data_IF_376456491096
#
_entry.id   IF_376456491096
#
_cell.length_a   1.000
_cell.length_b   1.000
_cell.length_c   1.000
_cell.angle_alpha   90.00
_cell.angle_beta   90.00
_cell.angle_gamma   90.00
#
_symmetry.space_group_name_H-M   'P 1'
#
loop_
_entity.id
_entity.type
_entity.pdbx_description
1 polymer ?
#
# COMPACT_ATOMS: atom_id res chain seq x y z
N UNK A 1 -24.23 -16.94 23.19
CA UNK A 1 -23.56 -17.57 21.81
C UNK A 1 -22.27 -16.35 21.17
N UNK A 2 -20.86 -16.32 22.15
CA UNK A 2 -19.91 -16.00 21.23
C UNK A 2 -18.75 -16.76 21.26
N UNK A 3 -18.82 -17.75 21.21
CA UNK A 3 -17.16 -19.14 20.71
C UNK A 3 -16.75 -18.59 19.75
N UNK A 4 -17.58 -18.42 18.24
CA UNK A 4 -17.34 -17.83 16.98
C UNK A 4 -16.54 -16.87 16.71
N UNK A 5 -16.43 -15.52 17.10
CA UNK A 5 -15.84 -14.57 16.57
C UNK A 5 -14.18 -14.76 17.14
N UNK A 6 -14.13 -15.43 17.85
CA UNK A 6 -12.80 -15.28 19.02
C UNK A 6 -11.84 -16.26 18.02
N UNK A 7 -12.74 -17.72 17.72
CA UNK A 7 -11.91 -18.61 17.08
C UNK A 7 -11.37 -18.11 15.12
N UNK A 8 -11.98 -17.03 15.01
CA UNK A 8 -11.81 -17.10 13.14
C UNK A 8 -10.57 -15.61 13.18
N UNK A 9 -10.78 -14.84 14.37
CA UNK A 9 -9.54 -13.67 14.51
C UNK A 9 -8.26 -14.68 14.88
N UNK A 10 -8.07 -15.47 15.60
CA UNK A 10 -6.46 -16.03 15.85
C UNK A 10 -6.32 -16.96 14.52
N UNK A 11 -7.06 -17.68 13.75
CA UNK A 11 -6.57 -18.45 12.37
C UNK A 11 -6.10 -17.20 11.71
N UNK A 12 -7.48 -15.63 11.45
CA UNK A 12 -6.64 -15.08 10.45
C UNK A 12 -5.30 -14.24 10.77
N UNK A 13 -4.51 -14.69 12.02
CA UNK A 13 -3.87 -13.63 12.47
C UNK A 13 -2.52 -14.85 12.36
N UNK A 14 -2.90 -16.13 12.48
CA UNK A 14 -2.22 -16.80 12.51
C UNK A 14 -1.81 -16.83 11.13
N UNK A 15 -2.53 -17.15 9.80
CA UNK A 15 -2.34 -16.88 8.64
C UNK A 15 -1.24 -15.83 7.97
N UNK A 16 -2.08 -14.72 9.04
CA UNK A 16 -0.96 -13.27 8.19
C UNK A 16 0.59 -13.77 8.68
N UNK A 17 0.82 -14.35 9.49
CA UNK A 17 2.10 -14.51 10.46
C UNK A 17 2.75 -15.43 9.32
N UNK A 18 2.50 -16.69 9.42
CA UNK A 18 2.84 -17.56 8.58
C UNK A 18 2.97 -17.49 6.94
N UNK A 19 2.57 -16.25 6.16
CA UNK A 19 2.93 -15.77 5.15
C UNK A 19 4.33 -14.46 5.45
N UNK A 20 4.31 -13.95 6.75
CA UNK A 20 5.34 -13.08 7.02
C UNK A 20 6.92 -13.86 6.72
N UNK A 21 6.32 -14.88 7.84
CA UNK A 21 7.51 -16.07 8.41
C UNK A 21 7.99 -16.83 6.84
N UNK A 22 6.75 -16.79 6.15
CA UNK A 22 7.47 -17.78 4.77
C UNK A 22 8.17 -16.67 3.67
N UNK A 23 8.29 -15.35 3.87
CA UNK A 23 8.39 -14.39 2.89
C UNK A 23 10.19 -14.04 3.80
N UNK A 24 9.78 -14.11 4.74
CA UNK A 24 11.42 -14.26 5.73
C UNK A 24 12.25 -15.05 5.52
N UNK A 25 12.07 -16.58 4.95
CA UNK A 25 12.42 -17.50 4.90
C UNK A 25 12.69 -17.70 3.78
N UNK A 26 12.06 -17.53 2.29
CA UNK A 26 12.05 -17.49 0.90
C UNK A 26 11.06 -16.15 0.39
N UNK A 27 11.95 -15.04 -0.12
CA UNK A 27 11.37 -14.21 -0.62
C UNK A 27 10.88 -14.59 -2.03
N UNK A 28 9.63 -14.28 -1.77
CA UNK A 28 8.84 -14.28 -3.37
C UNK A 28 9.65 -14.22 -4.51
N UNK A 29 10.68 -12.65 -4.52
CA UNK A 29 10.60 -12.24 -5.73
C UNK A 29 12.67 -12.28 -5.69
N UNK A 30 13.21 -13.05 -4.52
CA UNK A 30 14.63 -13.38 -4.45
C UNK A 30 15.16 -11.72 -3.83
N UNK A 31 14.22 -11.03 -3.54
CA UNK A 31 14.62 -9.80 -2.85
C UNK A 31 14.38 -10.24 -1.51
N UNK A 32 15.16 -10.43 -0.21
CA UNK A 32 15.23 -10.36 0.92
C UNK A 32 14.51 -8.66 1.29
N UNK A 33 13.42 -9.23 2.40
CA UNK A 33 12.82 -8.09 3.33
C UNK A 33 14.24 -7.23 4.18
N UNK A 34 14.24 -5.99 4.14
CA UNK A 34 15.17 -5.02 4.66
C UNK A 34 14.15 -4.82 6.32
N UNK A 35 15.04 -4.35 7.11
CA UNK A 35 14.87 -4.47 8.82
C UNK A 35 13.91 -3.73 8.55
N UNK A 36 13.68 -2.48 8.38
CA UNK A 36 12.78 -1.57 7.98
C UNK A 36 11.38 -1.96 7.65
N UNK A 37 11.78 -3.03 6.00
CA UNK A 37 10.33 -3.24 5.88
C UNK A 37 9.56 -4.39 6.57
N UNK A 38 10.50 -5.91 7.06
CA UNK A 38 10.47 -6.15 8.06
C UNK A 38 9.05 -5.72 9.24
N UNK A 39 10.02 -4.61 9.78
CA UNK A 39 9.15 -3.72 11.22
C UNK A 39 8.08 -3.38 10.58
N UNK A 40 7.94 -2.57 9.62
CA UNK A 40 6.86 -2.05 8.75
C UNK A 40 5.87 -3.32 8.75
N UNK A 41 6.00 -4.34 7.93
CA UNK A 41 5.01 -5.41 7.51
C UNK A 41 4.54 -6.18 9.05
N UNK A 42 5.38 -6.31 9.79
CA UNK A 42 4.97 -6.81 11.57
C UNK A 42 4.27 -6.00 12.33
N UNK A 43 4.46 -4.71 12.03
CA UNK A 43 3.09 -3.52 12.33
C UNK A 43 1.83 -3.45 11.77
N UNK A 44 1.64 -3.63 10.50
CA UNK A 44 1.05 -4.00 9.81
C UNK A 44 -0.19 -4.69 9.84
N UNK A 45 0.93 -6.39 10.46
CA UNK A 45 0.34 -7.73 10.51
C UNK A 45 -0.84 -7.17 11.89
N UNK A 46 -0.81 -6.22 12.75
CA UNK A 46 -1.54 -5.45 14.20
C UNK A 46 -2.56 -5.11 13.85
N UNK A 47 -2.35 -4.09 12.34
CA UNK A 47 -3.61 -3.14 12.14
C UNK A 47 -5.16 -3.95 11.29
N UNK A 48 -5.82 -2.96 11.57
CA UNK A 48 -7.26 -3.74 10.82
C UNK A 48 -7.90 -2.60 10.25
N UNK A 49 -9.22 -2.64 9.80
CA UNK A 49 -9.78 -1.19 9.04
C UNK A 49 -10.75 -0.72 10.00
N UNK A 50 -10.48 -1.25 10.77
CA UNK A 50 -11.39 -0.09 11.85
C UNK A 50 -10.07 0.57 13.06
N UNK A 51 -9.13 0.00 13.19
CA UNK A 51 -7.79 0.57 13.57
C UNK A 51 -6.55 0.40 12.82
N UNK A 52 -6.29 1.47 11.30
CA UNK A 52 -5.50 1.52 10.25
C UNK A 52 -4.60 2.04 11.26
N UNK A 53 -3.04 2.51 10.87
CA UNK A 53 -1.99 2.77 10.97
C UNK A 53 -1.84 4.09 9.66
N UNK A 54 -1.46 5.35 10.69
CA UNK A 54 -1.54 6.49 9.50
C UNK A 54 0.00 6.79 9.23
N UNK A 55 0.51 7.19 8.07
CA UNK A 55 2.21 7.09 7.84
C UNK A 55 2.87 8.08 9.38
N UNK A 56 2.04 9.09 10.01
CA UNK A 56 2.40 9.20 11.13
C UNK A 56 2.93 8.68 11.66
N UNK A 57 2.26 7.87 12.25
CA UNK A 57 2.27 6.55 13.40
C UNK A 57 2.90 5.90 12.63
N UNK A 58 3.22 5.01 12.09
CA UNK A 58 4.37 4.16 11.41
C UNK A 58 6.10 4.73 11.58
N UNK A 59 5.76 6.20 11.12
CA UNK A 59 7.15 6.99 11.53
C UNK A 59 7.80 7.14 12.69
N UNK A 60 6.38 7.19 13.63
CA UNK A 60 6.97 7.03 15.24
C UNK A 60 7.25 6.44 15.52
N UNK A 61 6.88 5.19 15.49
CA UNK A 61 7.43 3.75 15.82
C UNK A 61 8.40 2.91 15.38
N UNK A 62 8.59 3.53 14.09
CA UNK A 62 10.53 3.49 13.16
C UNK A 62 11.28 3.76 14.06
N UNK A 63 10.76 5.17 14.61
CA UNK A 63 11.66 6.19 15.22
C UNK A 63 12.23 5.93 16.55
N UNK A 64 10.72 4.92 17.35
CA UNK A 64 11.10 4.45 18.87
C UNK A 64 11.85 3.36 19.06
N UNK A 65 11.67 2.84 17.82
CA UNK A 65 12.09 1.18 17.88
C UNK A 65 13.18 0.61 16.99
N UNK A 66 13.50 0.86 16.12
CA UNK A 66 14.82 0.82 14.86
C UNK A 66 15.50 2.23 15.20
N UNK A 67 15.25 3.04 16.12
CA UNK A 67 16.50 4.32 16.25
C UNK A 67 16.87 5.18 15.06
N UNK A 68 16.06 5.01 13.74
CA UNK A 68 15.87 5.29 12.63
C UNK A 68 15.03 6.53 12.38
N UNK A 69 15.37 7.19 11.53
CA UNK A 69 14.68 8.02 10.59
C UNK A 69 14.13 7.98 9.55
N UNK A 70 12.76 7.37 8.80
CA UNK A 70 12.33 7.99 7.77
C UNK A 70 10.93 8.80 7.54
N UNK A 71 11.11 9.43 6.49
CA UNK A 71 10.07 10.55 5.89
C UNK A 71 8.78 9.64 5.57
N UNK A 72 7.61 10.55 4.87
CA UNK A 72 6.34 10.08 4.91
C UNK A 72 6.59 9.20 3.06
N UNK A 73 7.53 10.05 2.62
CA UNK A 73 7.61 9.42 0.89
C UNK A 73 8.65 7.72 0.99
N UNK A 74 9.30 7.75 2.06
CA UNK A 74 10.11 6.41 2.26
C UNK A 74 8.90 5.06 2.70
N UNK A 75 8.34 5.51 3.86
CA UNK A 75 6.99 5.07 4.01
C UNK A 75 5.99 4.66 2.66
N UNK A 76 5.87 4.85 2.11
CA UNK A 76 5.14 4.90 0.99
C UNK A 76 5.53 3.92 -0.33
N UNK A 77 6.67 4.23 -0.20
CA UNK A 77 7.78 3.49 -1.04
C UNK A 77 7.88 2.05 -0.61
N UNK A 78 8.45 1.81 0.90
CA UNK A 78 8.10 0.67 1.52
C UNK A 78 6.65 -0.17 1.83
N UNK A 79 6.17 0.72 1.71
CA UNK A 79 4.14 0.19 1.33
C UNK A 79 4.13 -0.42 0.13
N UNK A 80 4.94 0.03 -1.14
CA UNK A 80 4.63 -0.25 -2.18
C UNK A 80 5.68 -1.03 -2.85
N UNK A 81 6.77 -1.35 -2.10
CA UNK A 81 7.68 -2.91 -2.04
C UNK A 81 7.00 -3.74 -1.37
N UNK A 82 6.52 -3.50 -0.58
CA UNK A 82 6.06 -4.97 0.05
C UNK A 82 4.17 -5.20 -0.54
N UNK A 83 3.78 -4.56 -1.24
CA UNK A 83 2.48 -4.89 -2.12
C UNK A 83 3.25 -5.44 -3.61
N UNK A 84 3.98 -4.86 -4.55
CA UNK A 84 4.37 -5.17 -5.42
C UNK A 84 5.40 -6.39 -5.69
N UNK A 85 6.33 -6.38 -4.66
CA UNK A 85 7.29 -7.39 -4.62
C UNK A 85 7.36 -8.22 -4.42
N UNK A 86 6.70 -8.67 -2.87
CA UNK A 86 6.36 -9.38 -1.80
C UNK A 86 5.08 -9.77 -1.55
N UNK A 87 3.98 -9.40 -2.49
CA UNK A 87 2.21 -9.26 -2.95
C UNK A 87 1.67 -9.34 -1.54
N UNK A 88 2.03 -8.88 -0.48
CA UNK A 88 1.71 -8.71 1.00
C UNK A 88 -0.12 -7.89 0.71
N UNK A 89 -1.00 -8.35 1.19
CA UNK A 89 -2.31 -8.07 1.05
C UNK A 89 -2.44 -6.56 2.04
N UNK A 90 -1.27 -5.91 1.74
CA UNK A 90 -1.91 -4.50 2.81
C UNK A 90 -2.81 -3.42 1.87
N UNK A 91 -3.81 -3.01 2.81
CA UNK A 91 -4.92 -2.13 2.09
C UNK A 91 -4.61 -0.67 2.47
N UNK A 92 -5.08 0.08 1.96
CA UNK A 92 -5.44 1.40 2.53
C UNK A 92 -6.27 2.50 2.04
N UNK A 93 -6.75 3.23 3.55
CA UNK A 93 -8.08 3.87 2.64
C UNK A 93 -8.01 5.65 3.33
N UNK A 94 -8.38 6.32 2.81
CA UNK A 94 -7.80 7.76 2.71
C UNK A 94 -9.07 8.37 3.78
N UNK A 95 -10.25 7.87 3.57
CA UNK A 95 -11.40 8.28 4.42
C UNK A 95 -11.50 7.77 5.85
N UNK A 96 -11.77 8.24 6.96
CA UNK A 96 -11.73 7.90 8.20
C UNK A 96 -12.58 6.60 8.16
N UNK A 97 -11.92 5.60 9.19
CA UNK A 97 -10.97 5.51 9.71
C UNK A 97 -9.59 5.71 8.55
N UNK A 98 -8.89 6.07 8.57
CA UNK A 98 -7.88 6.55 7.66
C UNK A 98 -6.61 5.99 7.92
N UNK A 99 -5.67 5.01 6.80
CA UNK A 99 -4.20 4.60 6.98
C UNK A 99 -3.92 3.73 6.40
N UNK A 100 -3.32 1.94 6.92
CA UNK A 100 -2.82 1.34 5.89
C UNK A 100 -3.09 -0.25 7.28
N UNK A 101 -3.52 -1.19 6.57
CA UNK A 101 -3.60 -2.53 7.62
C UNK A 101 -3.61 -3.49 6.51
N UNK A 102 -3.46 -4.51 7.44
CA UNK A 102 -3.40 -6.06 6.78
C UNK A 102 -4.49 -6.47 5.89
N UNK A 103 -5.15 -6.73 4.97
CA UNK A 103 -6.11 -7.40 5.17
C UNK A 103 -6.73 -8.64 5.86
N UNK A 104 -7.62 -8.96 6.13
CA UNK A 104 -8.32 -9.70 7.04
C UNK A 104 -9.45 -10.43 6.69
N UNK A 105 -10.61 -9.85 5.79
CA UNK A 105 -11.21 -10.37 5.17
C UNK A 105 -11.72 -10.24 3.21
N UNK A 106 -12.40 -11.42 3.02
CA UNK A 106 -12.40 -11.10 1.95
C UNK A 106 -13.52 -9.88 1.24
N UNK A 107 -14.14 -9.68 2.10
CA UNK A 107 -15.14 -8.45 1.97
C UNK A 107 -14.38 -7.14 1.84
N UNK A 108 -13.04 -6.89 2.58
CA UNK A 108 -11.91 -5.95 3.07
C UNK A 108 -11.30 -5.42 1.59
N UNK A 109 -10.75 -7.21 0.67
CA UNK A 109 -10.48 -7.40 -0.08
C UNK A 109 -11.34 -6.51 -1.85
N UNK A 110 -12.31 -7.49 -1.42
CA UNK A 110 -13.28 -6.85 -3.10
C UNK A 110 -13.46 -4.88 -2.89
N UNK A 111 -13.73 -4.75 -1.73
CA UNK A 111 -14.04 -3.53 -1.32
C UNK A 111 -12.66 -2.79 -2.11
N UNK A 112 -11.56 -2.82 -1.47
CA UNK A 112 -10.11 -2.30 -2.02
C UNK A 112 -9.68 -2.77 -3.45
N UNK A 113 -10.61 -3.70 -4.20
CA UNK A 113 -10.72 -4.17 -5.56
C UNK A 113 -11.50 -2.95 -6.17
N UNK A 114 -12.46 -3.30 -5.54
CA UNK A 114 -13.49 -1.83 -5.99
C UNK A 114 -12.94 -0.56 -6.48
N UNK A 115 -12.78 -0.05 -4.80
CA UNK A 115 -11.60 1.15 -5.29
C UNK A 115 -10.48 1.72 -6.16
N UNK A 116 -9.67 -0.06 -6.22
CA UNK A 116 -8.34 0.20 -6.40
C UNK A 116 -8.93 0.49 -8.46
N UNK A 117 -9.69 -0.47 -8.79
CA UNK A 117 -10.33 -0.38 -10.25
C UNK A 117 -10.88 0.78 -10.56
N UNK A 118 -11.76 1.79 -9.69
CA UNK A 118 -11.99 3.09 -10.40
C UNK A 118 -10.92 4.43 -10.38
N UNK A 119 -10.44 3.75 -9.80
CA UNK A 119 -8.74 5.03 -9.40
C UNK A 119 -8.25 4.68 -10.65
N UNK A 120 -7.92 3.91 -10.94
CA UNK A 120 -7.33 3.22 -12.66
C UNK A 120 -7.72 3.93 -13.81
N UNK A 121 -9.22 3.65 -13.45
CA UNK A 121 -9.97 4.07 -14.64
C UNK A 121 -10.00 5.77 -14.85
N UNK A 122 -10.35 6.32 -13.41
CA UNK A 122 -9.92 7.54 -13.48
C UNK A 122 -8.80 8.48 -13.92
N UNK A 123 -7.75 7.60 -13.81
CA UNK A 123 -6.31 8.22 -14.08
C UNK A 123 -6.19 8.31 -15.48
N UNK A 124 -6.58 6.86 -16.13
CA UNK A 124 -6.22 6.64 -17.52
C UNK A 124 -7.49 7.89 -18.04
N UNK A 125 -8.60 8.33 -17.62
CA UNK A 125 -9.27 8.95 -18.40
C UNK A 125 -8.60 10.44 -18.10
N UNK A 126 -7.99 10.67 -17.14
CA UNK A 126 -7.42 12.29 -16.69
C UNK A 126 -6.25 12.16 -17.47
N UNK A 127 -5.71 11.31 -17.96
CA UNK A 127 -4.45 11.76 -18.88
C UNK A 127 -4.97 11.84 -20.70
N UNK A 128 -5.76 11.01 -20.87
CA UNK A 128 -7.15 11.34 -22.08
C UNK A 128 -7.31 12.61 -22.14
N UNK A 129 -7.63 13.56 -21.26
CA UNK A 129 -8.23 14.49 -21.31
C UNK A 129 -6.79 15.84 -21.21
N UNK A 130 -5.96 15.33 -20.47
CA UNK A 130 -4.66 16.19 -20.20
C UNK A 130 -3.96 16.15 -22.09
N UNK A 131 -3.67 15.19 -22.33
CA UNK A 131 -3.55 14.62 -24.12
C UNK A 131 -4.48 15.28 -25.02
N UNK A 132 -5.61 15.04 -24.65
CA UNK A 132 -6.60 15.58 -25.94
C UNK A 132 -6.74 17.41 -26.07
N UNK A 133 -6.38 18.02 -24.61
CA UNK A 133 -6.71 19.31 -24.57
C UNK A 133 -5.14 20.20 -25.00
N UNK A 134 -3.15 19.28 -24.11
CA UNK A 134 -2.16 20.01 -24.14
C UNK A 134 -1.55 19.72 -25.15
N UNK A 135 -1.67 18.18 -25.84
CA UNK A 135 -1.03 17.82 -27.02
C UNK A 135 -1.28 18.61 -28.67
N UNK A 136 -2.25 19.12 -28.93
CA UNK A 136 -2.47 20.19 -29.86
C UNK A 136 -1.42 21.40 -29.66
N UNK A 137 -1.64 21.69 -29.00
CA UNK A 137 -0.94 23.10 -28.60
C UNK A 137 0.64 22.78 -28.48
N UNK A 138 1.13 21.82 -27.92
CA UNK A 138 2.44 21.53 -27.40
C UNK A 138 3.33 21.24 -29.24
N UNK A 139 2.14 20.74 -29.82
CA UNK A 139 2.61 20.29 -31.18
C UNK A 139 2.69 21.73 -32.17
N UNK A 140 1.96 22.22 -31.76
CA UNK A 140 2.09 23.95 -32.14
C UNK A 140 3.05 24.61 -32.07
N UNK A 141 3.42 24.50 -30.74
CA UNK A 141 4.58 24.88 -30.32
C UNK A 141 5.89 24.75 -30.92
N UNK A 142 6.42 23.38 -31.22
CA UNK A 142 7.36 22.42 -31.60
C UNK A 142 7.52 23.13 -33.50
N UNK A 143 6.60 23.44 -33.92
CA UNK A 143 6.34 24.18 -35.21
C UNK A 143 7.03 25.57 -35.67
N UNK A 144 7.13 26.12 -34.37
CA UNK A 144 7.25 27.81 -34.68
C UNK A 144 9.00 28.06 -34.46
N UNK A 145 9.70 27.05 -33.71
CA UNK A 145 10.94 27.30 -33.43
C UNK A 145 11.77 27.18 -34.18
N UNK A 146 11.49 26.57 -35.73
CA UNK A 146 12.09 26.63 -36.93
C UNK A 146 12.42 27.26 -38.05
N UNK A 147 12.31 28.66 -37.57
CA UNK A 147 12.50 29.64 -38.70
C UNK A 147 12.76 31.02 -38.16
N UNK A 148 14.15 31.44 -37.86
CA UNK A 148 14.76 32.11 -38.61
C UNK A 148 16.36 32.05 -38.23
#
# INVERSE_FOLDING_TARGET
MERGLFFFDMQQAGFNFEKLEAEMISPLAGHALTEIEEYIAGLLLRASSEKPFRIADIINYVGLNLHTTIDERAVKEIIRSLRRVHKFPILARRSKPAGYWWCTSATDMEEFITLFRSQALDELHTLSQIVRHNYPDLIGQLRFDGTN
#
